data_IF_492886499318
#
_entry.id   IF_492886499318
#
_cell.length_a   1.000
_cell.length_b   1.000
_cell.length_c   1.000
_cell.angle_alpha   90.00
_cell.angle_beta   90.00
_cell.angle_gamma   90.00
#
_symmetry.space_group_name_H-M   'P 1'
#
loop_
_entity.id
_entity.type
_entity.pdbx_description
1 polymer ?
#
# COMPACT_ATOMS: atom_id res chain seq x y z
N UNK A 1 -17.55 -17.96 -17.20
CA UNK A 1 -16.95 -16.62 -16.72
C UNK A 1 -15.84 -16.45 -17.07
N UNK A 2 -15.60 -14.86 -17.60
CA UNK A 2 -14.02 -13.94 -17.49
C UNK A 2 -14.06 -13.87 -16.41
N UNK A 3 -12.91 -14.53 -15.46
CA UNK A 3 -12.42 -13.93 -14.44
C UNK A 3 -12.05 -13.06 -14.46
N UNK A 4 -12.31 -11.93 -13.01
CA UNK A 4 -12.45 -10.50 -13.09
C UNK A 4 -10.51 -10.54 -13.61
N UNK A 5 -10.54 -9.61 -14.04
CA UNK A 5 -8.83 -9.32 -13.98
C UNK A 5 -8.29 -8.88 -13.17
N UNK A 6 -7.69 -9.05 -12.10
CA UNK A 6 -6.58 -8.49 -10.77
C UNK A 6 -5.58 -8.21 -11.33
N UNK A 7 -5.50 -6.28 -11.42
CA UNK A 7 -4.45 -5.57 -12.32
C UNK A 7 -4.06 -4.77 -11.16
N UNK A 8 -4.46 -4.12 -10.49
CA UNK A 8 -4.31 -3.22 -9.13
C UNK A 8 -4.64 -3.66 -8.09
N UNK A 9 -3.89 -3.91 -6.96
CA UNK A 9 -4.27 -4.12 -5.49
C UNK A 9 -3.83 -3.13 -4.57
N UNK A 10 -4.72 -2.68 -3.42
CA UNK A 10 -4.18 -1.80 -2.39
C UNK A 10 -4.11 -1.80 -1.54
N UNK A 11 -3.57 -1.70 -0.70
CA UNK A 11 -3.60 -1.90 0.80
C UNK A 11 -3.20 -1.02 1.88
N UNK A 12 -4.41 -1.28 2.66
CA UNK A 12 -3.91 -0.01 4.42
C UNK A 12 -3.16 -1.37 5.39
N UNK A 13 -2.07 -1.21 5.92
CA UNK A 13 -1.22 -1.48 6.51
C UNK A 13 -1.59 -1.36 7.93
N UNK A 14 -2.88 -1.56 8.28
CA UNK A 14 -3.36 -1.42 9.32
C UNK A 14 -3.18 -2.82 10.75
N UNK A 15 -2.95 -2.49 12.18
CA UNK A 15 -3.10 -3.37 13.16
C UNK A 15 -1.42 -3.18 13.73
N UNK A 16 -0.58 -2.74 13.02
CA UNK A 16 0.91 -2.55 13.80
C UNK A 16 0.90 -2.67 15.48
N UNK A 17 0.55 -1.25 16.00
CA UNK A 17 0.24 -0.84 17.18
C UNK A 17 -0.19 -1.62 18.01
N UNK A 18 -1.48 -1.87 17.85
CA UNK A 18 -2.56 -3.40 18.28
C UNK A 18 -1.50 -4.74 18.22
N UNK A 19 -1.06 -5.30 17.28
CA UNK A 19 -0.21 -6.19 17.24
C UNK A 19 0.91 -6.11 18.08
N UNK A 20 1.26 -5.14 18.37
CA UNK A 20 2.40 -4.76 19.68
C UNK A 20 2.25 -4.77 21.24
N UNK A 21 0.63 -4.08 21.55
CA UNK A 21 0.54 -4.28 22.35
C UNK A 21 -0.35 -4.95 23.45
N UNK A 22 -0.57 -6.28 22.18
CA UNK A 22 -0.82 -7.68 22.55
C UNK A 22 -0.21 -8.88 22.69
N UNK A 23 0.79 -8.13 22.67
CA UNK A 23 2.30 -8.63 22.82
C UNK A 23 3.24 -8.24 24.19
N UNK A 24 2.83 -7.30 24.66
CA UNK A 24 3.57 -6.22 25.97
C UNK A 24 4.68 -5.31 25.38
N UNK A 25 4.94 -5.30 23.96
CA UNK A 25 5.54 -4.57 23.01
C UNK A 25 5.46 -3.11 22.69
N UNK A 26 6.09 -1.97 22.70
CA UNK A 26 6.07 -0.72 22.57
C UNK A 26 5.40 -1.03 21.00
N UNK A 27 4.76 0.40 20.96
CA UNK A 27 4.00 0.07 18.95
C UNK A 27 4.78 0.61 18.38
N UNK A 28 6.09 1.19 18.02
CA UNK A 28 7.38 1.40 17.64
C UNK A 28 7.75 -0.78 16.60
N UNK A 29 7.57 -1.34 17.53
CA UNK A 29 8.34 -2.79 17.41
C UNK A 29 6.95 -3.29 16.59
N UNK A 30 5.77 -3.05 16.60
CA UNK A 30 4.99 -3.34 15.50
C UNK A 30 5.15 -3.39 14.39
N UNK A 31 5.72 -1.69 14.05
CA UNK A 31 6.18 -1.52 12.87
C UNK A 31 6.95 -1.86 12.19
N UNK A 32 8.34 -2.20 13.34
CA UNK A 32 9.28 -2.81 12.70
C UNK A 32 9.11 -4.17 12.17
N UNK A 33 8.14 -5.26 13.08
CA UNK A 33 7.76 -6.18 12.16
C UNK A 33 6.73 -6.40 11.15
N UNK A 34 5.83 -5.20 10.77
CA UNK A 34 5.08 -4.42 9.66
C UNK A 34 5.85 -4.97 8.53
N UNK A 35 7.01 -3.90 8.20
CA UNK A 35 8.04 -3.64 7.19
C UNK A 35 8.66 -4.75 6.71
N UNK A 36 8.76 -5.61 7.32
CA UNK A 36 9.36 -6.67 6.95
C UNK A 36 8.34 -7.64 6.07
N UNK A 37 7.19 -7.59 6.45
CA UNK A 37 6.02 -8.41 5.51
C UNK A 37 5.32 -8.34 3.90
N UNK A 38 6.54 -6.48 3.75
CA UNK A 38 6.10 -5.99 2.93
C UNK A 38 6.86 -6.80 1.72
N UNK A 39 8.25 -6.92 2.03
CA UNK A 39 8.58 -7.92 0.88
C UNK A 39 8.14 -9.14 0.38
N UNK A 40 7.32 -10.33 1.94
CA UNK A 40 6.33 -11.20 1.40
C UNK A 40 5.52 -10.77 0.38
N UNK A 41 4.61 -9.61 0.94
CA UNK A 41 3.43 -9.32 0.05
C UNK A 41 4.07 -8.75 -1.23
N UNK A 42 4.97 -8.61 -1.48
CA UNK A 42 5.81 -8.31 -2.97
C UNK A 42 5.84 -9.40 -3.82
N UNK A 43 6.62 -10.56 -3.25
CA UNK A 43 6.01 -11.65 -3.39
C UNK A 43 5.11 -12.65 -4.46
N UNK A 44 4.00 -12.56 -2.85
CA UNK A 44 2.85 -12.74 -3.60
C UNK A 44 2.07 -12.10 -4.56
N UNK A 45 1.73 -10.71 -4.57
CA UNK A 45 1.34 -9.80 -5.74
C UNK A 45 2.23 -10.04 -6.93
N UNK A 46 3.58 -10.60 -6.91
CA UNK A 46 4.25 -10.66 -8.49
C UNK A 46 4.02 -12.48 -8.54
N UNK A 47 3.83 -13.52 -7.97
CA UNK A 47 3.32 -14.56 -8.20
C UNK A 47 1.41 -14.59 -8.61
N UNK A 48 0.81 -13.98 -8.39
CA UNK A 48 -0.19 -13.45 -8.87
C UNK A 48 -0.67 -12.53 -10.09
N UNK A 49 0.96 -12.30 -10.87
CA UNK A 49 0.52 -11.12 -11.73
C UNK A 49 -0.21 -10.10 -11.73
N UNK A 50 -0.15 -9.79 -10.80
CA UNK A 50 -0.83 -7.81 -10.21
C UNK A 50 0.62 -7.26 -10.81
N UNK A 51 -0.29 -6.34 -11.54
CA UNK A 51 0.78 -5.23 -12.19
C UNK A 51 0.88 -3.94 -11.22
N UNK A 52 -0.02 -3.19 -9.98
CA UNK A 52 0.29 -2.56 -9.46
C UNK A 52 -0.05 -2.77 -8.04
N UNK A 53 0.46 -2.44 -7.23
CA UNK A 53 0.52 -2.46 -5.69
C UNK A 53 0.56 -1.39 -4.77
N UNK A 54 -0.21 -0.76 -4.20
CA UNK A 54 -0.13 0.48 -3.77
C UNK A 54 -0.48 0.11 -1.89
N UNK A 55 0.48 0.59 -1.48
CA UNK A 55 0.61 0.85 -0.24
C UNK A 55 0.29 1.79 0.81
N UNK A 56 -0.90 1.89 1.62
CA UNK A 56 -0.68 3.25 2.57
C UNK A 56 0.17 2.86 3.56
N UNK A 57 1.37 4.13 4.05
CA UNK A 57 2.11 3.33 4.67
C UNK A 57 2.35 4.19 5.96
N UNK A 58 1.52 6.02 5.51
CA UNK A 58 1.71 7.25 6.56
C UNK A 58 0.78 8.16 5.89
N UNK A 59 -0.12 8.58 6.46
CA UNK A 59 -1.24 9.25 6.54
C UNK A 59 -1.27 10.91 6.67
N UNK A 60 -1.48 11.79 5.80
CA UNK A 60 -1.23 13.26 6.40
C UNK A 60 -2.04 13.43 8.30
N UNK A 61 -2.90 12.66 8.31
CA UNK A 61 -3.49 12.73 9.65
C UNK A 61 -2.66 11.80 10.49
N UNK A 62 -1.49 11.26 10.21
CA UNK A 62 -0.33 10.66 10.96
C UNK A 62 0.21 11.31 11.53
N UNK A 63 0.19 12.66 11.59
CA UNK A 63 1.08 13.56 12.04
C UNK A 63 0.81 14.16 13.38
N UNK A 64 -0.86 13.66 13.71
CA UNK A 64 -1.45 14.21 15.26
C UNK A 64 -0.88 12.97 15.82
N UNK A 65 -0.31 12.04 15.57
CA UNK A 65 0.85 10.89 16.16
C UNK A 65 1.58 11.47 17.73
N UNK A 66 1.75 10.73 18.78
CA UNK A 66 3.03 11.04 19.00
C UNK A 66 4.11 11.48 18.38
N UNK A 67 4.93 12.61 19.16
CA UNK A 67 6.06 12.82 18.22
C UNK A 67 7.33 11.66 18.15
N UNK A 68 7.51 10.69 18.54
CA UNK A 68 8.26 9.73 19.30
C UNK A 68 8.11 8.34 17.95
N UNK A 69 6.77 8.00 17.50
CA UNK A 69 6.13 6.89 16.50
C UNK A 69 6.25 7.77 15.22
N UNK A 70 5.86 9.15 15.43
CA UNK A 70 6.21 9.72 13.87
C UNK A 70 8.00 9.27 13.08
N UNK A 71 8.59 10.47 14.42
CA UNK A 71 10.16 10.42 14.01
C UNK A 71 10.53 9.10 13.55
N UNK A 72 9.90 7.77 13.98
CA UNK A 72 10.22 6.37 14.14
C UNK A 72 10.27 6.33 12.12
N UNK A 73 8.53 6.69 11.98
CA UNK A 73 8.14 5.97 11.14
C UNK A 73 9.04 6.47 9.66
N UNK A 74 9.41 7.92 9.98
CA UNK A 74 10.27 8.36 9.16
C UNK A 74 10.94 8.07 8.99
N UNK A 75 12.03 7.74 9.78
CA UNK A 75 12.93 7.02 10.29
C UNK A 75 13.07 5.51 9.40
N UNK A 76 12.58 5.20 9.45
CA UNK A 76 11.97 3.84 9.12
C UNK A 76 12.03 3.92 7.64
N UNK A 77 10.75 4.62 6.75
CA UNK A 77 11.00 4.41 5.51
C UNK A 77 12.59 5.25 4.83
N UNK A 78 12.44 6.19 5.85
CA UNK A 78 14.10 6.75 4.76
C UNK A 78 15.15 5.70 4.67
N UNK A 79 15.35 4.66 6.09
CA UNK A 79 16.34 3.56 5.97
C UNK A 79 16.29 2.67 4.35
N UNK A 80 14.58 2.60 4.81
CA UNK A 80 14.15 1.53 3.39
C UNK A 80 14.80 2.05 2.39
N UNK A 81 14.07 3.37 1.85
CA UNK A 81 14.78 4.15 0.41
C UNK A 81 16.16 4.04 0.45
N UNK A 82 17.21 4.33 0.72
CA UNK A 82 18.49 4.54 0.64
C UNK A 82 19.21 3.12 1.11
N UNK A 83 18.58 2.29 1.67
CA UNK A 83 18.92 0.78 1.38
C UNK A 83 19.70 0.30 0.35
N UNK A 84 20.33 -0.26 -0.21
CA UNK A 84 20.94 -1.22 -1.14
C UNK A 84 20.10 -2.75 -1.21
N UNK A 85 20.38 -3.09 0.19
CA UNK A 85 19.37 -4.32 0.04
C UNK A 85 17.99 -4.29 -1.18
N UNK A 86 17.39 -2.73 -0.41
CA UNK A 86 16.14 -2.99 -1.30
C UNK A 86 16.30 -2.37 -2.68
N UNK A 87 17.01 -1.67 -3.02
CA UNK A 87 17.28 -1.53 -4.24
C UNK A 87 17.73 -2.99 -5.21
N UNK A 88 18.93 -3.40 -4.77
CA UNK A 88 18.99 -4.43 -5.61
C UNK A 88 17.96 -5.61 -5.65
N UNK A 89 16.87 -6.02 -4.44
CA UNK A 89 15.53 -6.75 -4.82
C UNK A 89 14.80 -5.90 -5.72
N UNK A 90 14.58 -4.80 -5.85
CA UNK A 90 14.18 -4.19 -6.77
C UNK A 90 14.27 -4.56 -8.29
N UNK A 91 15.55 -4.15 -7.99
CA UNK A 91 16.02 -4.68 -9.37
C UNK A 91 15.51 -6.27 -9.89
N UNK A 92 16.40 -6.77 -8.96
CA UNK A 92 16.31 -8.58 -9.33
C UNK A 92 14.57 -8.62 -9.58
N UNK A 93 13.73 -7.95 -9.00
CA UNK A 93 12.04 -8.86 -9.27
C UNK A 93 11.69 -8.06 -10.22
N UNK A 94 12.82 -6.89 -11.32
CA UNK A 94 12.01 -6.09 -11.87
C UNK A 94 11.00 -5.22 -11.39
N UNK A 95 11.05 -4.85 -10.37
CA UNK A 95 10.09 -3.78 -9.69
C UNK A 95 10.34 -2.51 -10.31
N UNK A 96 9.14 -1.29 -10.38
CA UNK A 96 9.73 -0.06 -10.35
C UNK A 96 8.97 0.35 -9.23
N UNK A 97 9.65 1.36 -8.63
CA UNK A 97 9.25 1.80 -7.16
C UNK A 97 8.79 3.42 -7.65
N UNK A 98 7.55 3.54 -7.03
CA UNK A 98 6.78 5.08 -7.39
C UNK A 98 6.48 5.49 -5.58
N UNK A 99 6.27 6.77 -5.27
CA UNK A 99 6.19 7.22 -4.13
C UNK A 99 5.27 8.18 -4.53
N UNK A 100 3.85 8.02 -3.59
CA UNK A 100 2.80 9.12 -3.54
C UNK A 100 2.87 10.11 -2.49
N UNK A 101 2.47 11.16 -2.38
CA UNK A 101 2.47 11.78 -1.23
C UNK A 101 2.87 13.18 -1.46
N UNK A 102 2.22 14.12 -0.46
CA UNK A 102 2.89 15.44 -0.46
C UNK A 102 4.18 15.84 0.27
N UNK A 103 4.87 16.43 -0.46
CA UNK A 103 6.36 16.92 -0.41
C UNK A 103 6.83 17.75 1.06
N UNK A 104 5.23 18.28 1.17
CA UNK A 104 4.95 19.28 3.00
C UNK A 104 5.75 18.33 4.12
N UNK A 105 6.23 19.31 4.76
CA UNK A 105 7.15 18.78 6.04
C UNK A 105 8.32 17.35 5.70
N UNK A 106 8.39 16.73 4.88
CA UNK A 106 9.35 15.82 4.41
C UNK A 106 10.92 16.65 4.61
N UNK A 107 11.56 15.72 4.70
CA UNK A 107 13.26 16.23 4.13
C UNK A 107 13.67 16.46 2.99
N UNK A 108 14.68 17.11 2.40
CA UNK A 108 15.11 17.72 1.39
C UNK A 108 16.22 16.16 0.90
N UNK A 109 16.95 15.33 2.20
CA UNK A 109 17.22 14.37 2.03
C UNK A 109 16.51 13.02 1.55
N UNK A 110 15.17 13.17 2.83
CA UNK A 110 14.34 11.84 2.00
C UNK A 110 14.01 12.04 0.20
N UNK A 111 13.71 13.05 0.12
CA UNK A 111 12.55 13.82 -1.26
C UNK A 111 14.11 12.98 -2.56
N UNK A 112 15.15 13.52 -2.31
CA UNK A 112 16.55 12.82 -2.65
C UNK A 112 16.31 11.78 -3.08
N UNK A 113 16.47 11.13 -1.45
CA UNK A 113 16.88 9.67 -1.22
C UNK A 113 15.33 8.85 -2.72
N UNK A 114 14.00 9.33 -2.20
CA UNK A 114 12.53 8.99 -3.37
C UNK A 114 13.31 9.34 -4.97
N UNK A 115 13.39 9.97 -5.27
CA UNK A 115 14.05 10.46 -6.49
C UNK A 115 14.95 9.50 -6.88
N UNK A 116 16.04 9.15 -6.39
CA UNK A 116 17.23 8.62 -6.61
C UNK A 116 16.76 6.78 -7.32
N UNK A 117 16.34 6.82 -6.29
CA UNK A 117 15.00 5.07 -6.04
C UNK A 117 14.15 5.41 -7.29
N UNK A 118 13.51 6.21 -7.24
CA UNK A 118 12.72 6.20 -9.06
C UNK A 118 13.31 5.84 -9.70
N UNK A 119 14.33 6.94 -9.93
CA UNK A 119 14.98 6.38 -11.13
C UNK A 119 15.72 5.35 -11.75
N UNK A 120 16.44 4.87 -10.22
CA UNK A 120 17.03 3.58 -10.65
C UNK A 120 16.00 2.30 -11.18
N UNK A 121 14.95 2.49 -10.59
CA UNK A 121 14.12 1.47 -10.68
C UNK A 121 12.65 1.83 -12.06
N UNK A 122 13.12 2.75 -12.68
CA UNK A 122 11.83 3.44 -13.77
C UNK A 122 11.70 2.61 -15.20
N UNK A 123 12.95 1.77 -15.29
CA UNK A 123 12.80 0.54 -16.53
C UNK A 123 11.97 -0.80 -15.76
N UNK A 124 11.95 -0.67 -15.17
CA UNK A 124 11.14 -2.11 -14.48
C UNK A 124 9.98 -1.82 -14.64
N UNK A 125 9.55 -3.34 -14.94
CA UNK A 125 8.12 -3.24 -15.70
C UNK A 125 7.12 -4.56 -15.25
N UNK A 126 7.90 -5.61 -14.11
CA UNK A 126 7.14 -6.61 -13.83
C UNK A 126 5.69 -5.98 -12.78
N UNK A 127 6.09 -5.23 -11.98
CA UNK A 127 5.28 -4.70 -10.44
C UNK A 127 5.72 -3.06 -10.81
N UNK A 128 4.25 -2.40 -10.48
CA UNK A 128 4.75 -0.58 -10.04
C UNK A 128 4.16 -1.19 -8.52
N UNK A 129 5.39 -0.87 -8.00
CA UNK A 129 5.34 -0.56 -6.35
C UNK A 129 5.23 1.05 -6.10
N UNK A 130 3.69 1.27 -5.86
CA UNK A 130 3.47 2.32 -4.99
C UNK A 130 3.47 2.35 -3.47
N UNK A 131 4.60 3.59 -2.70
CA UNK A 131 4.28 3.27 -1.49
C UNK A 131 3.41 5.23 -1.22
N UNK A 132 2.05 5.18 -0.76
CA UNK A 132 1.92 6.11 -0.44
C UNK A 132 2.17 6.52 1.25
N UNK A 133 3.03 7.48 1.42
CA UNK A 133 3.31 8.22 2.31
C UNK A 133 3.81 9.88 2.38
N UNK A 134 3.17 10.54 3.68
CA UNK A 134 2.50 11.33 3.29
C UNK A 134 1.34 12.12 2.44
N UNK A 135 0.51 11.29 2.31
CA UNK A 135 -0.78 11.30 1.59
C UNK A 135 -2.10 11.50 2.53
N UNK A 136 -2.67 11.69 1.60
CA UNK A 136 -4.40 12.11 1.62
C UNK A 136 -5.34 12.69 0.82
N UNK A 137 -6.54 11.23 0.45
CA UNK A 137 -6.85 11.56 -0.74
C UNK A 137 -7.78 12.96 -0.98
N UNK A 138 -8.32 13.39 0.03
CA UNK A 138 -9.18 14.64 -0.07
C UNK A 138 -8.34 15.79 -1.17
N UNK A 139 -6.93 15.76 0.01
CA UNK A 139 -5.96 16.57 -0.57
C UNK A 139 -5.42 16.83 -2.26
N UNK A 140 -5.32 15.50 -2.13
CA UNK A 140 -5.24 14.83 -3.70
C UNK A 140 -6.00 15.27 -4.91
N UNK A 141 -7.36 15.20 -4.13
CA UNK A 141 -8.48 15.39 -4.85
C UNK A 141 -8.68 17.41 -4.80
N UNK A 142 -8.75 17.62 -4.02
CA UNK A 142 -8.53 19.57 -4.16
C UNK A 142 -7.36 19.89 -4.66
N UNK A 143 -6.51 19.59 -5.06
CA UNK A 143 -5.02 20.08 -5.65
C UNK A 143 -5.00 19.83 -7.10
N UNK A 144 -4.69 21.18 -7.70
CA UNK A 144 -4.63 21.78 -9.46
C UNK A 144 -4.18 20.57 -10.30
N UNK A 145 -3.98 19.66 -10.28
CA UNK A 145 -3.72 18.31 -10.49
C UNK A 145 -3.38 17.08 -9.95
N UNK A 146 -3.83 16.07 -9.66
CA UNK A 146 -3.87 15.19 -8.70
C UNK A 146 -2.74 14.81 -8.64
N UNK A 147 -1.67 14.04 -7.69
CA UNK A 147 -0.58 13.58 -7.77
C UNK A 147 -0.67 12.21 -7.83
N UNK A 148 -2.20 11.14 -7.69
CA UNK A 148 -2.10 9.91 -7.80
C UNK A 148 -2.45 9.84 -9.18
N UNK A 149 -2.49 10.60 -10.07
CA UNK A 149 -3.46 10.19 -11.63
C UNK A 149 -2.40 9.37 -12.54
N UNK A 150 -1.26 9.10 -12.44
CA UNK A 150 -0.38 7.85 -12.54
C UNK A 150 -1.28 6.70 -12.14
N UNK A 151 -2.01 6.64 -11.01
CA UNK A 151 -2.45 5.37 -10.83
C UNK A 151 -3.64 4.85 -11.45
N UNK A 152 -3.62 4.00 -11.93
CA UNK A 152 -4.82 3.04 -12.34
C UNK A 152 -6.13 2.62 -11.67
N UNK A 153 -7.03 2.43 -12.32
CA UNK A 153 -8.23 2.11 -10.97
C UNK A 153 -7.93 1.06 -9.91
N UNK A 154 -7.91 0.98 -8.91
CA UNK A 154 -7.48 -0.20 -7.71
C UNK A 154 -9.20 -1.12 -8.40
N UNK A 155 -8.68 -2.42 -8.75
CA UNK A 155 -10.20 -3.67 -8.70
C UNK A 155 -9.97 -3.97 -6.87
N UNK A 156 -9.00 -4.48 -6.43
CA UNK A 156 -9.08 -4.57 -4.26
C UNK A 156 -8.28 -3.81 -3.70
N UNK A 157 -9.54 -3.37 -2.98
CA UNK A 157 -8.67 -2.87 -1.47
C UNK A 157 -8.61 -3.90 -0.62
N UNK A 158 -6.92 -3.90 0.30
CA UNK A 158 -7.65 -4.50 1.26
C UNK A 158 -7.09 -4.22 2.39
N UNK A 159 -7.76 -4.06 3.81
CA UNK A 159 -7.00 -3.18 4.81
C UNK A 159 -7.56 -4.26 5.96
N UNK A 160 -5.88 -4.28 6.16
CA UNK A 160 -6.11 -5.26 7.70
C UNK A 160 -6.05 -4.63 8.75
N UNK A 161 -6.48 -5.32 10.09
CA UNK A 161 -6.83 -4.80 11.60
C UNK A 161 -8.17 -4.52 12.31
N UNK A 162 -9.13 -5.64 11.15
CA UNK A 162 -10.19 -4.89 11.72
C UNK A 162 -10.85 -3.63 11.58
N UNK A 163 -10.53 -2.73 10.83
CA UNK A 163 -11.42 -1.60 10.65
C UNK A 163 -12.20 -1.50 9.15
N UNK A 164 -13.22 -1.09 9.77
CA UNK A 164 -14.19 -0.95 8.18
C UNK A 164 -14.31 0.71 7.71
N UNK A 165 -13.05 0.97 7.25
CA UNK A 165 -13.48 2.42 6.47
C UNK A 165 -12.02 2.48 5.89
N UNK A 166 -11.52 3.16 4.63
CA UNK A 166 -10.80 3.70 3.55
C UNK A 166 -9.49 4.63 4.51
N UNK A 167 -10.53 5.72 5.29
CA UNK A 167 -9.16 5.99 5.57
C UNK A 167 -8.75 7.51 5.18
N UNK A 168 -9.21 8.22 4.16
CA UNK A 168 -8.57 9.39 3.67
C UNK A 168 -7.69 8.75 2.36
N UNK A 169 -7.72 7.23 1.66
CA UNK A 169 -6.73 6.47 0.93
C UNK A 169 -7.26 6.49 -0.15
N UNK A 170 -6.17 7.00 -1.59
CA UNK A 170 -6.89 7.08 -3.19
C UNK A 170 -8.38 6.92 -3.36
N UNK A 171 -9.25 8.01 -3.18
CA UNK A 171 -10.25 8.20 -2.72
C UNK A 171 -10.66 7.86 -4.33
N UNK A 172 -10.52 8.32 -5.41
CA UNK A 172 -10.30 8.78 -6.75
C UNK A 172 -10.43 7.38 -7.41
N UNK A 173 -8.94 6.57 -6.96
CA UNK A 173 -9.13 5.46 -7.56
C UNK A 173 -10.07 4.05 -6.69
N UNK A 174 -10.43 4.37 -5.92
CA UNK A 174 -11.19 3.24 -5.32
C UNK A 174 -12.73 3.21 -5.54
N UNK A 175 -13.21 4.46 -6.45
CA UNK A 175 -14.65 4.47 -6.98
C UNK A 175 -15.28 3.37 -6.95
N UNK A 176 -14.67 2.34 -7.72
CA UNK A 176 -14.82 1.42 -8.16
C UNK A 176 -14.85 -0.28 -7.51
N UNK A 177 -14.03 -0.16 -6.84
CA UNK A 177 -13.00 -1.15 -5.94
C UNK A 177 -13.68 -1.75 -4.97
N UNK A 178 -13.35 -3.36 -5.31
CA UNK A 178 -13.99 -4.20 -4.39
C UNK A 178 -12.79 -4.08 -2.89
N UNK A 179 -14.18 -3.96 -1.98
CA UNK A 179 -12.82 -3.91 -0.34
C UNK A 179 -13.46 -5.02 0.38
N UNK A 180 -12.32 -5.44 1.07
CA UNK A 180 -11.96 -6.57 2.35
C UNK A 180 -11.45 -6.53 3.02
N UNK A 181 -12.00 -6.35 3.96
CA UNK A 181 -11.83 -5.56 5.53
C UNK A 181 -11.46 -7.05 5.90
N UNK A 182 -10.20 -7.18 6.15
CA UNK A 182 -9.44 -8.02 6.74
C UNK A 182 -9.32 -8.19 8.39
N UNK A 183 -9.24 -9.22 8.88
CA UNK A 183 -9.55 -9.36 10.26
C UNK A 183 -8.39 -9.42 11.00
N UNK A 184 -7.28 -10.02 10.41
CA UNK A 184 -5.68 -10.40 10.57
C UNK A 184 -4.48 -9.09 10.65
N UNK A 185 -4.19 -8.75 11.87
CA UNK A 185 -3.14 -7.53 11.87
C UNK A 185 -2.20 -7.38 10.87
N UNK A 186 -1.21 -6.52 10.25
CA UNK A 186 -0.51 -6.52 9.74
C UNK A 186 0.28 -7.28 9.69
N UNK A 187 1.24 -7.80 10.99
CA UNK A 187 2.22 -8.05 11.52
C UNK A 187 1.94 -9.47 11.12
N UNK A 188 0.92 -10.19 11.06
CA UNK A 188 0.41 -11.04 11.19
C UNK A 188 0.47 -11.61 9.98
N UNK A 189 0.13 -11.11 8.61
CA UNK A 189 -0.44 -11.12 7.15
C UNK A 189 0.40 -11.79 6.47
N UNK A 190 -0.11 -13.36 5.89
CA UNK A 190 0.56 -14.53 5.61
C UNK A 190 0.01 -14.68 3.98
N UNK A 191 0.62 -15.60 2.90
CA UNK A 191 0.77 -15.70 2.36
C UNK A 191 -1.02 -16.96 2.22
N UNK A 192 -1.50 -17.01 3.41
CA UNK A 192 -2.54 -17.53 2.83
C UNK A 192 -3.74 -16.71 3.47
N UNK A 193 -3.60 -15.64 3.88
CA UNK A 193 -4.62 -14.66 4.06
C UNK A 193 -4.37 -13.74 3.06
N UNK A 194 -3.55 -13.75 2.28
CA UNK A 194 -3.36 -12.99 0.72
C UNK A 194 -4.64 -13.77 -0.02
N UNK A 195 -4.13 -15.16 -0.13
CA UNK A 195 -4.64 -15.92 -1.22
C UNK A 195 -6.22 -16.12 -1.11
N UNK A 196 -6.75 -16.33 0.40
CA UNK A 196 -7.82 -15.78 1.06
C UNK A 196 -8.82 -14.65 0.59
N UNK A 197 -8.08 -13.54 0.70
CA UNK A 197 -8.71 -12.39 -0.26
C UNK A 197 -8.73 -12.08 -1.37
N UNK A 198 -7.88 -12.96 -2.65
CA UNK A 198 -7.14 -13.04 -4.14
C UNK A 198 -8.97 -14.03 -3.98
N UNK A 199 -8.56 -15.19 -3.12
CA UNK A 199 -10.01 -15.91 -3.43
C UNK A 199 -11.33 -15.39 -3.72
N UNK A 200 -11.44 -14.80 -2.50
CA UNK A 200 -12.92 -13.69 -2.40
C UNK A 200 -13.18 -12.57 -3.35
N UNK A 201 -12.22 -12.02 -3.55
CA UNK A 201 -12.44 -11.24 -4.96
C UNK A 201 -12.78 -11.61 -6.11
N UNK A 202 -12.48 -13.12 -6.39
CA UNK A 202 -12.61 -13.59 -7.62
C UNK A 202 -14.26 -14.74 -7.52
N UNK A 203 -14.82 -14.33 -6.61
CA UNK A 203 -16.19 -15.09 -6.22
C UNK A 203 -17.02 -13.51 -6.44
N UNK A 204 -16.97 -12.41 -6.11
CA UNK A 204 -17.44 -11.28 -6.19
C UNK A 204 -17.43 -10.99 -7.66
N UNK A 205 -19.02 -10.64 -8.14
CA UNK A 205 -19.50 -10.63 -9.13
C UNK A 205 -19.65 -8.36 -9.45
N UNK A 206 -18.63 -7.97 -10.46
CA UNK A 206 -18.52 -6.89 -10.81
C UNK A 206 -19.24 -6.38 -11.76
N UNK A 207 -20.70 -5.38 -10.79
CA UNK A 207 -21.39 -5.08 -12.41
C UNK A 207 -21.44 -3.61 -13.00
N UNK A 208 -20.67 -2.66 -12.33
CA UNK A 208 -20.27 -1.51 -12.65
C UNK A 208 -21.26 -0.74 -12.99
N UNK A 209 -22.49 -0.72 -12.32
CA UNK A 209 -23.98 -0.33 -12.66
C UNK A 209 -24.85 -0.80 -13.89
N UNK A 210 -24.13 -2.13 -14.83
CA UNK A 210 -25.05 -2.61 -15.51
C UNK A 210 -26.20 -3.68 -14.60
N UNK A 211 -27.58 -4.10 -15.49
CA UNK A 211 -28.70 -4.91 -15.08
C UNK A 211 -27.95 -6.28 -15.33
N UNK A 212 -27.95 -7.42 -15.00
CA UNK A 212 -27.15 -8.33 -15.92
C UNK A 212 -28.20 -9.45 -16.13
N UNK A 213 -28.46 -9.83 -17.32
CA UNK A 213 -29.46 -10.41 -17.71
C UNK A 213 -29.90 -11.96 -16.93
N UNK A 214 -30.82 -11.94 -16.30
CA UNK A 214 -31.68 -13.17 -15.17
C UNK A 214 -31.17 -14.37 -16.61
N UNK A 215 -30.30 -15.36 -16.09
CA UNK A 215 -30.40 -16.47 -16.30
C UNK A 215 -31.37 -17.37 -16.26
#
# INVERSE_FOLDING_TARGET
MRRNSLNHVALILDGNGRWAKKRHQPRIFGHQQGAKVIKHLIDYALNDYVKYLTLFCFSLENWNRPQAEVKFLHSLFYQKIVSKKTLDFFLKKNICFKWLGFKTKLSKKLLDAIKLLEKKTAKNNKLTLTIAFNYGGRQDLDSKKRISSFLPNVDLLIRTGNENRISNFILYQLAYAEIIFEKTFWPDYTKKTWKQNIKEYHLRKRRFGAILPKK
#
